data_IF_610672685380
#
_entry.id   IF_610672685380
#
_cell.length_a   1.000
_cell.length_b   1.000
_cell.length_c   1.000
_cell.angle_alpha   90.00
_cell.angle_beta   90.00
_cell.angle_gamma   90.00
#
_symmetry.space_group_name_H-M   'P 1'
#
loop_
_entity.id
_entity.type
_entity.pdbx_description
1 polymer ?
#
# COMPACT_ATOMS: atom_id res chain seq x y z
N UNK A 1 -51.93 42.25 32.57
CA UNK A 1 -51.50 41.92 31.23
C UNK A 1 -49.70 41.30 30.94
N UNK A 2 -49.17 39.93 31.94
CA UNK A 2 -47.97 39.73 31.46
C UNK A 2 -47.43 39.23 30.13
N UNK A 3 -46.15 40.09 30.03
CA UNK A 3 -45.91 39.56 28.58
C UNK A 3 -44.73 38.92 28.74
N UNK A 4 -44.68 37.90 27.34
CA UNK A 4 -44.35 36.44 27.01
C UNK A 4 -42.28 36.86 26.85
N UNK A 5 -41.88 36.37 28.06
CA UNK A 5 -40.77 36.10 27.77
C UNK A 5 -40.33 35.35 27.11
N UNK A 6 -39.53 35.63 25.40
CA UNK A 6 -38.97 34.61 24.63
C UNK A 6 -37.65 33.87 24.78
N UNK A 7 -37.81 32.86 25.38
CA UNK A 7 -36.32 32.02 25.58
C UNK A 7 -35.82 31.92 24.29
N UNK A 8 -34.45 32.17 24.07
CA UNK A 8 -33.30 32.00 23.24
C UNK A 8 -32.57 30.42 23.20
N UNK A 9 -33.35 29.57 22.50
CA UNK A 9 -32.72 28.52 22.85
C UNK A 9 -31.76 28.74 21.20
N UNK A 10 -30.30 28.34 22.28
CA UNK A 10 -29.32 28.82 21.73
C UNK A 10 -28.07 27.30 21.28
N UNK A 11 -28.46 26.89 20.12
CA UNK A 11 -27.97 25.54 19.45
C UNK A 11 -26.45 25.13 19.55
N UNK A 12 -25.70 25.30 20.15
CA UNK A 12 -24.69 24.50 20.10
C UNK A 12 -24.51 23.62 19.31
N UNK A 13 -23.47 23.40 17.66
CA UNK A 13 -23.61 22.99 17.31
C UNK A 13 -21.97 22.23 17.26
N UNK A 14 -22.07 21.49 17.90
CA UNK A 14 -20.79 20.33 18.34
C UNK A 14 -20.33 20.06 16.74
N UNK A 15 -18.95 20.97 16.39
CA UNK A 15 -18.18 20.49 15.61
C UNK A 15 -17.29 19.25 15.97
N UNK A 16 -17.76 17.88 15.90
CA UNK A 16 -16.56 16.57 16.16
C UNK A 16 -15.37 16.93 15.00
N UNK A 17 -14.33 17.47 15.56
CA UNK A 17 -12.86 17.08 14.41
C UNK A 17 -13.00 15.31 15.06
N UNK A 18 -12.76 15.19 13.45
CA UNK A 18 -12.75 13.61 13.42
C UNK A 18 -11.30 13.64 13.15
N UNK A 19 -10.48 13.29 13.49
CA UNK A 19 -9.05 13.24 13.94
C UNK A 19 -8.97 12.25 12.28
N UNK A 20 -8.27 13.24 11.25
CA UNK A 20 -8.21 12.74 10.57
C UNK A 20 -6.88 11.54 10.80
N UNK A 21 -6.46 10.54 10.65
CA UNK A 21 -5.61 9.72 11.07
C UNK A 21 -4.38 10.21 9.65
N UNK A 22 -3.55 11.27 9.77
CA UNK A 22 -3.06 11.91 8.27
C UNK A 22 -1.66 10.67 7.75
N UNK A 23 -2.13 10.32 6.73
CA UNK A 23 -1.18 9.17 5.58
C UNK A 23 0.11 10.41 6.12
N UNK A 24 1.10 9.16 6.38
CA UNK A 24 2.66 9.39 6.46
C UNK A 24 2.66 10.07 4.75
N UNK A 25 4.05 11.47 5.22
CA UNK A 25 4.24 12.21 3.80
C UNK A 25 4.90 10.85 2.83
N UNK A 26 4.76 11.04 1.96
CA UNK A 26 5.22 10.68 0.85
C UNK A 26 6.93 10.55 1.00
N UNK A 27 7.82 9.85 1.38
CA UNK A 27 9.42 10.14 0.76
C UNK A 27 9.96 10.72 -0.48
N UNK A 28 10.19 11.89 -0.76
CA UNK A 28 11.25 12.70 -1.88
C UNK A 28 12.55 11.84 -2.13
N UNK A 29 12.56 11.19 -3.37
CA UNK A 29 13.31 10.51 -4.12
C UNK A 29 14.17 11.50 -4.92
N UNK A 30 15.15 12.50 -4.14
CA UNK A 30 15.96 13.71 -5.11
C UNK A 30 17.04 12.97 -6.82
N UNK A 31 16.89 11.90 -6.23
CA UNK A 31 18.06 11.31 -7.81
C UNK A 31 17.27 10.62 -8.66
N UNK A 32 15.33 10.93 -8.55
CA UNK A 32 14.66 10.34 -9.54
C UNK A 32 14.11 11.73 -9.45
N UNK A 33 14.15 12.66 -9.81
CA UNK A 33 13.72 14.03 -10.27
C UNK A 33 12.62 14.41 -9.32
N UNK A 34 12.83 14.06 -8.17
CA UNK A 34 12.06 14.78 -6.76
C UNK A 34 10.59 13.87 -7.27
N UNK A 35 10.31 12.91 -7.26
CA UNK A 35 9.82 11.53 -7.48
C UNK A 35 9.47 11.33 -6.19
N UNK A 36 7.89 11.94 -5.20
CA UNK A 36 7.38 11.01 -4.12
C UNK A 36 6.96 9.76 -3.79
N UNK A 37 7.14 9.14 -3.53
CA UNK A 37 6.84 7.53 -3.24
C UNK A 37 5.89 7.77 -1.52
N UNK A 38 4.81 6.70 -1.73
CA UNK A 38 4.08 6.06 -0.50
C UNK A 38 5.23 5.08 0.41
N UNK A 39 5.21 6.07 1.71
CA UNK A 39 6.21 4.79 2.68
C UNK A 39 5.90 4.21 2.73
N UNK A 40 4.87 3.46 2.86
CA UNK A 40 3.91 1.91 3.13
C UNK A 40 2.99 2.29 1.40
N UNK A 41 2.59 0.20 1.75
CA UNK A 41 1.77 0.19 1.09
C UNK A 41 0.35 1.02 1.52
N UNK A 42 -0.79 1.34 0.67
CA UNK A 42 -1.72 1.71 0.71
C UNK A 42 -2.85 1.04 1.47
N UNK A 43 -3.49 1.65 2.87
CA UNK A 43 -4.04 1.16 3.96
C UNK A 43 -5.33 0.61 3.76
N UNK A 44 -6.21 -0.50 4.37
CA UNK A 44 -7.30 -0.13 4.20
C UNK A 44 -8.07 0.91 4.54
N UNK A 45 -7.88 1.83 5.93
CA UNK A 45 -8.26 3.08 6.14
C UNK A 45 -8.36 4.11 5.01
N UNK A 46 -6.95 4.14 4.28
CA UNK A 46 -6.60 4.78 2.78
C UNK A 46 -7.50 4.45 1.75
N UNK A 47 -8.07 3.17 1.35
CA UNK A 47 -8.38 3.05 0.61
C UNK A 47 -10.19 2.98 0.66
N UNK A 48 -10.65 2.77 1.82
CA UNK A 48 -11.78 3.12 2.38
C UNK A 48 -12.29 4.68 2.32
N UNK A 49 -11.70 5.33 2.56
CA UNK A 49 -11.92 7.13 2.16
C UNK A 49 -12.08 7.41 0.66
N UNK A 50 -10.92 6.65 -0.23
CA UNK A 50 -11.59 6.63 -1.56
C UNK A 50 -12.82 6.16 -2.18
N UNK A 51 -12.87 4.55 -1.29
CA UNK A 51 -14.33 4.21 -2.15
C UNK A 51 -15.26 4.64 -1.18
N UNK A 52 -15.43 5.50 -0.34
CA UNK A 52 -16.65 6.14 0.06
C UNK A 52 -16.56 7.32 -0.81
N UNK A 53 -15.91 8.03 -1.26
CA UNK A 53 -15.64 9.40 -2.07
C UNK A 53 -16.14 9.39 -3.29
N UNK A 54 -15.65 8.29 -3.82
CA UNK A 54 -16.35 7.35 -5.81
C UNK A 54 -16.96 6.68 -5.49
N UNK A 55 -18.03 6.51 -4.55
CA UNK A 55 -18.84 5.16 -4.55
C UNK A 55 -18.23 4.04 -5.03
N UNK A 56 -17.19 3.90 -5.41
CA UNK A 56 -16.31 2.13 -5.67
C UNK A 56 -17.15 1.56 -4.97
N UNK A 57 -17.17 0.36 -5.67
CA UNK A 57 -17.37 -1.13 -5.16
C UNK A 57 -16.77 -2.45 -6.21
N UNK A 58 -15.55 -2.67 -5.26
CA UNK A 58 -15.08 -3.50 -6.07
C UNK A 58 -14.95 -4.88 -6.65
N UNK A 59 -13.95 -5.31 -7.86
CA UNK A 59 -14.33 -6.56 -8.44
C UNK A 59 -14.37 -7.89 -7.23
N UNK A 60 -13.76 -7.66 -6.11
CA UNK A 60 -13.97 -8.62 -5.25
C UNK A 60 -15.43 -8.78 -4.47
N UNK A 61 -15.90 -7.56 -4.34
CA UNK A 61 -16.89 -7.06 -3.58
C UNK A 61 -18.26 -7.46 -4.68
N UNK A 62 -17.98 -7.44 -5.67
CA UNK A 62 -18.84 -7.80 -6.69
C UNK A 62 -19.19 -9.32 -7.18
N UNK A 63 -18.29 -9.92 -6.99
CA UNK A 63 -18.26 -11.08 -7.08
C UNK A 63 -18.22 -12.43 -5.91
N UNK A 64 -18.65 -11.20 -5.16
CA UNK A 64 -18.72 -11.84 -3.33
C UNK A 64 -17.38 -12.60 -2.98
N UNK A 65 -16.47 -12.19 -3.61
CA UNK A 65 -15.08 -12.40 -2.61
C UNK A 65 -13.89 -12.94 -3.18
N UNK A 66 -12.77 -12.83 -2.50
CA UNK A 66 -11.34 -12.98 -3.15
C UNK A 66 -10.91 -13.95 -3.06
N UNK A 67 -9.81 -14.10 -3.48
CA UNK A 67 -8.76 -15.58 -4.26
C UNK A 67 -7.94 -15.70 -2.68
N UNK A 68 -7.57 -17.19 -2.31
CA UNK A 68 -6.59 -17.62 -1.76
C UNK A 68 -6.10 -18.51 -2.47
N UNK A 69 -4.63 -18.97 -2.36
CA UNK A 69 -3.54 -19.99 -3.20
C UNK A 69 -4.00 -21.35 -1.84
N UNK A 70 -4.75 -22.68 -2.10
CA UNK A 70 -4.32 -23.81 -1.31
C UNK A 70 -4.26 -24.70 -2.25
N UNK A 71 -3.27 -24.97 -2.59
CA UNK A 71 -3.04 -26.63 -3.44
C UNK A 71 -3.85 -25.67 -4.86
N UNK A 72 -3.65 -24.66 -5.49
CA UNK A 72 -4.48 -24.27 -6.44
C UNK A 72 -5.51 -22.40 -6.00
N UNK A 73 -5.86 -21.91 -7.26
CA UNK A 73 -6.40 -20.22 -6.72
C UNK A 73 -8.12 -21.45 -6.23
N UNK A 74 -8.36 -20.58 -5.19
CA UNK A 74 -9.98 -20.91 -4.61
C UNK A 74 -10.55 -19.53 -4.12
N UNK A 75 -11.32 -19.31 -4.38
CA UNK A 75 -12.28 -17.85 -3.91
C UNK A 75 -13.20 -18.31 -2.65
N UNK A 76 -12.99 -17.59 -1.89
CA UNK A 76 -13.14 -17.19 -0.62
C UNK A 76 -14.13 -16.18 -0.31
N UNK A 77 -15.47 -16.49 0.16
CA UNK A 77 -16.60 -16.00 -0.05
C UNK A 77 -16.68 -14.91 0.65
N UNK A 78 -16.75 -13.44 0.60
CA UNK A 78 -16.59 -12.45 1.78
C UNK A 78 -15.49 -12.12 2.06
N UNK A 79 -14.55 -12.46 1.44
CA UNK A 79 -12.66 -11.78 1.36
C UNK A 79 -12.55 -10.75 0.36
N UNK A 80 -12.28 -9.12 1.02
CA UNK A 80 -12.66 -8.40 0.14
C UNK A 80 -11.32 -7.55 0.59
N UNK A 81 -10.79 -6.11 0.69
CA UNK A 81 -10.06 -4.95 0.70
C UNK A 81 -10.29 -4.94 2.11
N UNK A 82 -11.75 -4.60 2.66
CA UNK A 82 -12.19 -4.40 3.77
C UNK A 82 -12.01 -5.85 4.96
N UNK A 83 -11.95 -7.08 4.06
CA UNK A 83 -11.46 -8.17 5.37
C UNK A 83 -11.00 -9.86 4.09
N UNK A 84 -9.39 -9.16 4.05
CA UNK A 84 -8.97 -9.88 3.63
C UNK A 84 -8.76 -11.17 3.98
N UNK A 85 -9.08 -11.60 4.79
CA UNK A 85 -9.01 -13.11 5.07
C UNK A 85 -10.52 -13.27 5.72
N UNK A 86 -11.67 -12.58 5.29
CA UNK A 86 -13.21 -12.37 5.07
C UNK A 86 -13.19 -12.38 7.19
N UNK A 87 -12.83 -12.02 7.96
CA UNK A 87 -13.19 -11.43 9.33
C UNK A 87 -12.86 -10.12 8.99
N UNK A 88 -13.40 -9.23 9.98
CA UNK A 88 -13.41 -8.04 10.50
C UNK A 88 -11.54 -8.04 11.04
N UNK A 89 -10.81 -6.80 10.43
CA UNK A 89 -9.17 -7.22 10.52
C UNK A 89 -9.42 -6.46 11.83
N UNK A 90 -8.25 -6.85 12.50
CA UNK A 90 -7.51 -5.89 14.36
C UNK A 90 -7.33 -4.64 13.92
N UNK A 91 -6.70 -3.86 12.50
CA UNK A 91 -6.92 -2.84 12.60
C UNK A 91 -7.22 -2.59 11.14
N UNK A 92 -7.41 -0.97 11.06
CA UNK A 92 -7.41 -0.47 9.54
C UNK A 92 -5.70 -0.20 8.96
N UNK A 93 -4.87 -0.69 9.41
CA UNK A 93 -3.47 -0.22 8.88
C UNK A 93 -3.03 -1.58 8.01
N UNK A 94 -3.80 -2.43 7.98
CA UNK A 94 -3.56 -3.52 7.28
C UNK A 94 -3.00 -3.03 5.85
N UNK A 95 -2.28 -3.81 4.85
CA UNK A 95 -2.79 -3.43 2.80
C UNK A 95 -3.73 -3.42 2.72
N UNK A 96 -4.39 -2.74 2.10
CA UNK A 96 -5.43 -3.18 1.11
C UNK A 96 -5.22 -3.80 -0.15
N UNK A 97 -5.88 -5.10 0.32
CA UNK A 97 -5.58 -6.18 -0.93
C UNK A 97 -7.01 -6.52 -1.18
N UNK A 98 -6.79 -8.09 -2.21
CA UNK A 98 -7.98 -7.85 -3.15
C UNK A 98 -8.49 -7.03 -4.19
N UNK A 99 -7.32 -6.45 -4.79
CA UNK A 99 -7.51 -5.37 -5.70
C UNK A 99 -7.11 -5.25 -6.64
N UNK A 100 -7.56 -5.36 -7.97
CA UNK A 100 -7.15 -5.17 -9.68
C UNK A 100 -6.25 -4.28 -10.07
N UNK A 101 -5.35 -4.24 -10.53
CA UNK A 101 -4.53 -3.82 -11.36
C UNK A 101 -5.31 -2.38 -11.69
N UNK A 102 -6.53 -1.92 -11.87
CA UNK A 102 -7.31 -1.07 -12.41
C UNK A 102 -7.98 -0.49 -11.34
N UNK A 103 -8.32 -1.01 -10.62
CA UNK A 103 -8.80 -0.50 -8.93
C UNK A 103 -7.34 0.26 -8.54
N UNK A 104 -6.23 -0.76 -8.26
CA UNK A 104 -5.10 0.17 -7.42
C UNK A 104 -4.55 1.45 -8.69
N UNK A 105 -4.69 1.64 -9.51
CA UNK A 105 -4.56 2.73 -10.32
C UNK A 105 -5.51 3.73 -9.98
N UNK A 106 -6.90 3.13 -10.24
CA UNK A 106 -7.30 4.29 -10.25
C UNK A 106 -7.48 5.23 -8.64
N UNK A 107 -7.42 4.26 -7.73
CA UNK A 107 -7.00 5.08 -6.10
C UNK A 107 -5.82 5.80 -6.13
N UNK A 108 -4.79 5.58 -6.50
CA UNK A 108 -3.58 6.17 -6.57
C UNK A 108 -3.61 7.57 -8.16
N UNK A 109 -4.51 7.95 -8.72
CA UNK A 109 -5.02 8.78 -9.53
C UNK A 109 -5.97 10.06 -8.74
N UNK A 110 -7.08 9.19 -7.74
CA UNK A 110 -7.85 9.95 -7.07
C UNK A 110 -6.39 10.72 -5.86
N UNK A 111 -5.74 9.77 -5.62
CA UNK A 111 -5.03 10.58 -4.79
C UNK A 111 -4.29 11.64 -5.28
N UNK A 112 -3.69 12.07 -6.73
CA UNK A 112 -2.92 12.97 -7.69
C UNK A 112 -1.82 12.11 -8.01
N UNK A 113 -1.87 10.69 -7.84
CA UNK A 113 -0.50 10.15 -8.22
C UNK A 113 -0.78 9.14 -9.26
N UNK A 114 0.07 7.92 -9.11
CA UNK A 114 -0.16 6.71 -9.67
C UNK A 114 0.95 5.52 -9.34
N UNK A 115 0.72 4.28 -10.21
CA UNK A 115 1.48 3.48 -9.41
C UNK A 115 2.72 3.73 -9.95
N UNK A 116 3.64 3.38 -9.42
CA UNK A 116 5.17 3.59 -9.58
C UNK A 116 5.88 2.08 -10.98
N UNK A 117 6.13 2.39 -11.50
CA UNK A 117 6.84 1.59 -12.65
C UNK A 117 8.17 0.73 -12.25
N UNK A 118 8.42 -0.43 -12.78
CA UNK A 118 8.92 -1.00 -11.81
C UNK A 118 10.30 -0.99 -11.70
N UNK A 119 11.11 -0.08 -12.69
CA UNK A 119 12.00 1.19 -12.74
C UNK A 119 12.26 1.68 -11.29
N UNK A 120 10.82 2.53 -11.38
CA UNK A 120 11.22 3.13 -9.97
C UNK A 120 10.94 2.39 -8.76
N UNK A 121 10.14 1.71 -8.58
CA UNK A 121 10.33 0.85 -7.51
C UNK A 121 11.03 -0.05 -7.25
N UNK A 122 11.77 -0.39 -8.05
CA UNK A 122 13.14 -1.25 -7.73
C UNK A 122 14.06 0.01 -7.37
N UNK A 123 13.94 0.99 -8.06
CA UNK A 123 15.51 2.10 -7.76
C UNK A 123 15.23 2.39 -5.88
N UNK A 124 13.47 2.86 -5.72
CA UNK A 124 13.17 3.52 -4.50
C UNK A 124 13.11 2.33 -3.40
N UNK A 125 13.27 0.89 -3.67
CA UNK A 125 13.33 -0.34 -2.83
C UNK A 125 14.90 -1.00 -2.91
N UNK A 126 15.93 -0.68 -3.63
CA UNK A 126 16.97 -0.76 -3.76
C UNK A 126 18.39 -0.02 -3.21
N UNK A 127 18.13 1.05 -3.79
CA UNK A 127 19.22 1.95 -4.30
C UNK A 127 18.79 3.15 -3.06
N UNK A 128 20.00 3.72 -2.09
CA UNK A 128 19.84 4.77 -1.01
C UNK A 128 19.76 6.00 -1.50
N UNK A 129 19.01 7.01 -2.04
CA UNK A 129 18.71 8.18 -2.61
C UNK A 129 19.07 9.52 -1.78
N UNK A 130 18.35 8.72 -0.41
CA UNK A 130 18.11 10.45 0.54
C UNK A 130 19.80 11.22 0.42
N UNK A 131 19.47 12.50 0.89
CA UNK A 131 20.96 13.17 0.52
C UNK A 131 21.71 13.04 2.35
N UNK A 132 21.22 12.72 2.96
CA UNK A 132 22.06 12.53 4.61
C UNK A 132 20.85 11.67 4.94
N UNK A 133 21.70 10.10 4.39
CA UNK A 133 20.92 8.95 5.12
C UNK A 133 21.17 8.30 6.73
N UNK A 134 21.06 7.84 7.40
CA UNK A 134 21.73 7.55 8.66
C UNK A 134 22.22 6.12 8.67
N UNK A 135 22.64 6.01 9.62
CA UNK A 135 23.73 5.07 9.51
C UNK A 135 22.91 3.63 9.91
N UNK A 136 22.82 2.71 9.18
CA UNK A 136 24.03 2.07 8.44
C UNK A 136 23.75 2.21 6.84
N UNK A 137 22.72 2.82 6.33
CA UNK A 137 22.78 3.51 4.84
C UNK A 137 23.88 3.95 4.40
N UNK A 138 24.12 4.00 2.87
CA UNK A 138 25.10 5.08 3.02
C UNK A 138 24.27 5.31 1.33
N UNK A 139 24.28 6.36 0.75
CA UNK A 139 23.77 7.14 -0.42
C UNK A 139 24.44 6.70 -1.82
N UNK A 140 23.85 6.39 -2.79
CA UNK A 140 24.39 5.71 -3.91
C UNK A 140 24.62 4.45 -3.93
N UNK A 141 24.21 3.23 -2.90
CA UNK A 141 24.48 2.39 -2.67
C UNK A 141 23.09 1.67 -2.69
N UNK A 142 23.80 0.35 -3.71
CA UNK A 142 22.17 -0.70 -4.48
C UNK A 142 22.65 -1.86 -2.96
N UNK A 143 21.27 -1.50 -2.61
CA UNK A 143 21.73 -3.07 -1.35
C UNK A 143 21.20 -4.37 -2.03
N UNK A 144 21.70 -5.68 -1.85
CA UNK A 144 20.52 -6.94 -2.49
C UNK A 144 19.02 -7.11 -1.77
N UNK A 145 18.68 -6.37 -0.74
CA UNK A 145 17.32 -6.41 -0.43
C UNK A 145 16.99 -5.07 0.06
N UNK A 146 15.39 -5.26 0.13
CA UNK A 146 15.02 -3.98 0.58
C UNK A 146 15.11 -3.62 1.77
N UNK A 147 15.37 -4.38 2.62
CA UNK A 147 15.97 -4.37 4.02
C UNK A 147 17.53 -4.04 4.48
N UNK A 148 17.56 -3.69 3.64
CA UNK A 148 19.83 -3.93 3.15
C UNK A 148 20.32 -4.99 2.70
N UNK A 149 21.24 -5.34 4.19
CA UNK A 149 22.12 -6.43 3.64
C UNK A 149 21.51 -7.66 4.17
N UNK A 150 20.48 -7.84 4.70
CA UNK A 150 19.96 -9.27 4.74
C UNK A 150 18.06 -8.71 4.47
N UNK A 151 17.86 -10.34 4.60
CA UNK A 151 15.60 -10.11 4.21
C UNK A 151 15.24 -9.48 5.95
N UNK A 152 16.28 -10.00 7.04
CA UNK A 152 15.80 -9.58 8.59
C UNK A 152 15.01 -8.39 8.66
N UNK A 153 13.52 -8.55 9.13
CA UNK A 153 12.61 -8.36 9.97
C UNK A 153 11.51 -7.92 8.88
N UNK A 154 11.79 -8.33 7.46
CA UNK A 154 10.75 -8.30 6.62
C UNK A 154 9.48 -9.62 7.05
N UNK A 155 8.14 -8.92 6.23
CA UNK A 155 7.10 -10.10 6.48
C UNK A 155 6.89 -11.30 5.83
N UNK A 156 7.86 -12.53 5.53
CA UNK A 156 7.27 -13.48 4.49
C UNK A 156 7.13 -14.70 5.25
N UNK A 157 7.07 -15.92 4.07
CA UNK A 157 6.90 -16.99 4.80
C UNK A 157 8.41 -17.53 5.92
N UNK A 158 9.35 -17.17 6.00
CA UNK A 158 9.95 -17.46 7.37
C UNK A 158 9.51 -17.15 8.44
N UNK A 159 10.13 -17.25 9.89
CA UNK A 159 9.55 -17.16 10.73
C UNK A 159 9.85 -15.72 11.16
N UNK A 160 8.80 -15.30 11.72
CA UNK A 160 8.42 -13.93 12.06
C UNK A 160 7.21 -13.71 12.49
N UNK A 161 7.12 -12.48 13.32
CA UNK A 161 5.50 -12.50 13.98
C UNK A 161 4.45 -12.50 13.23
N UNK A 162 4.38 -12.42 12.09
CA UNK A 162 2.95 -12.49 11.36
C UNK A 162 2.51 -13.61 10.89
N UNK A 163 1.11 -14.45 10.99
CA UNK A 163 0.77 -14.91 10.01
C UNK A 163 0.10 -15.00 8.82
N UNK A 164 0.41 -13.54 8.45
CA UNK A 164 -0.25 -13.27 7.32
C UNK A 164 0.35 -11.88 7.28
N UNK A 165 -0.41 -10.47 6.49
CA UNK A 165 0.08 -9.72 6.40
C UNK A 165 0.38 -8.68 8.02
N UNK A 166 1.52 -8.06 7.52
CA UNK A 166 1.74 -7.05 8.85
C UNK A 166 0.64 -5.85 8.31
N UNK A 167 0.81 -5.30 9.88
CA UNK A 167 0.37 -3.91 9.58
C UNK A 167 1.22 -3.07 9.10
N UNK A 168 0.97 -1.56 8.01
CA UNK A 168 1.96 -1.33 7.44
C UNK A 168 2.94 -0.39 8.49
N UNK A 169 4.39 -0.02 8.00
CA UNK A 169 5.28 0.18 9.21
C UNK A 169 5.12 -1.03 10.20
N UNK A 170 4.70 -1.85 10.54
CA UNK A 170 5.27 -2.59 11.74
C UNK A 170 6.71 -3.55 11.51
N UNK A 171 6.75 -3.30 10.29
CA UNK A 171 8.36 -3.81 9.40
C UNK A 171 9.17 -2.89 9.87
N UNK A 172 10.92 -3.55 9.63
CA UNK A 172 11.97 -2.58 9.80
C UNK A 172 11.69 -1.36 8.35
N UNK A 173 11.90 -0.15 8.71
CA UNK A 173 12.13 0.80 7.97
C UNK A 173 13.88 0.19 7.46
N UNK A 174 13.66 -0.17 5.46
CA UNK A 174 14.26 -0.13 4.76
C UNK A 174 15.30 1.15 3.99
N UNK A 175 15.61 1.00 2.91
CA UNK A 175 16.32 1.70 1.78
C UNK A 175 15.22 2.63 1.75
N UNK A 176 15.85 4.26 2.14
CA UNK A 176 15.15 5.13 1.56
C UNK A 176 14.09 5.43 2.99
N UNK A 177 14.15 4.48 3.70
CA UNK A 177 13.20 5.03 5.13
C UNK A 177 11.81 4.25 4.51
N UNK A 178 11.82 3.25 3.38
CA UNK A 178 10.30 3.10 3.24
C UNK A 178 10.37 1.55 3.73
N UNK A 179 9.06 1.27 4.00
CA UNK A 179 8.58 -0.13 4.81
C UNK A 179 8.00 -1.20 3.44
N UNK A 180 8.20 -2.63 3.57
CA UNK A 180 8.09 -3.37 3.05
C UNK A 180 7.71 -3.03 1.79
N UNK A 181 8.74 -2.41 0.68
CA UNK A 181 9.02 -2.40 -0.67
C UNK A 181 9.14 -3.93 -1.32
N UNK A 182 9.81 -4.89 -0.14
CA UNK A 182 9.64 -6.60 -0.28
C UNK A 182 9.02 -6.92 0.65
N UNK A 183 8.06 -8.63 0.54
CA UNK A 183 7.78 -8.83 1.56
C UNK A 183 6.00 -8.57 1.78
N UNK A 184 5.87 -8.23 2.87
CA UNK A 184 4.29 -8.15 3.35
C UNK A 184 3.30 -8.64 1.96
N UNK A 185 2.96 -7.50 1.23
CA UNK A 185 2.29 -8.00 -0.36
C UNK A 185 2.97 -7.64 -1.64
N UNK A 186 2.40 -8.14 -2.66
CA UNK A 186 3.05 -8.26 -3.50
C UNK A 186 3.16 -6.63 -4.60
N UNK A 187 2.71 -6.03 -5.24
CA UNK A 187 3.04 -4.41 -5.41
C UNK A 187 2.48 -4.28 -6.67
N UNK A 188 1.26 -4.23 -6.99
CA UNK A 188 1.70 -3.69 -8.70
C UNK A 188 1.86 -2.35 -8.74
N UNK A 189 2.48 -2.75 -10.48
CA UNK A 189 3.38 -2.28 -10.60
C UNK A 189 3.08 -1.09 -12.11
N UNK A 190 3.23 0.25 -12.73
CA UNK A 190 2.71 0.25 -13.91
C UNK A 190 2.54 -0.35 -15.41
N UNK A 191 3.55 -1.03 -15.04
CA UNK A 191 4.07 -1.96 -16.16
C UNK A 191 2.97 -3.11 -16.78
N UNK A 192 2.93 -3.52 -18.15
CA UNK A 192 2.26 -3.87 -19.09
C UNK A 192 3.02 -4.93 -20.06
N UNK A 193 2.02 -6.05 -20.13
CA UNK A 193 2.88 -6.74 -21.06
C UNK A 193 1.43 -7.85 -21.59
N UNK A 194 0.93 -6.86 -22.95
CA UNK A 194 -0.62 -7.85 -23.39
C UNK A 194 -1.74 -7.14 -22.17
N UNK A 195 -2.14 -8.12 -21.92
CA UNK A 195 -3.41 -8.12 -20.58
C UNK A 195 -2.50 -8.37 -19.51
N UNK A 196 -1.14 -8.97 -19.08
CA UNK A 196 -0.60 -8.58 -17.54
C UNK A 196 -0.16 -7.43 -17.27
N UNK A 197 0.20 -7.56 -15.79
CA UNK A 197 0.67 -6.04 -15.27
C UNK A 197 1.62 -6.85 -14.30
N UNK A 198 2.80 -6.06 -14.24
CA UNK A 198 4.21 -6.39 -13.27
C UNK A 198 3.65 -6.26 -11.86
N UNK A 199 4.28 -7.08 -11.24
CA UNK A 199 4.11 -7.19 -9.58
C UNK A 199 5.58 -7.29 -8.88
N UNK A 200 6.03 -6.42 -7.94
CA UNK A 200 7.17 -6.62 -7.55
C UNK A 200 7.09 -6.84 -5.87
N UNK A 201 7.96 -7.41 -5.28
CA UNK A 201 8.38 -7.72 -4.11
C UNK A 201 7.98 -8.64 -3.15
N UNK A 202 7.33 -9.34 -3.69
CA UNK A 202 7.09 -10.92 -3.15
C UNK A 202 5.96 -10.48 -2.30
N UNK A 203 5.58 -11.37 -1.05
CA UNK A 203 4.72 -11.10 -0.12
C UNK A 203 5.06 -12.11 1.23
N UNK A 204 4.36 -11.92 2.30
CA UNK A 204 4.58 -13.19 3.36
C UNK A 204 4.09 -14.75 3.02
N UNK A 205 3.42 -14.68 2.32
CA UNK A 205 3.05 -16.13 1.80
C UNK A 205 4.78 -17.30 1.07
N UNK A 206 5.88 -16.16 0.46
CA UNK A 206 6.29 -16.30 -0.02
C UNK A 206 8.28 -16.18 0.83
N UNK A 207 9.31 -17.46 0.69
CA UNK A 207 10.01 -16.89 0.99
C UNK A 207 10.88 -16.06 0.62
N UNK A 208 12.20 -15.50 1.42
CA UNK A 208 12.92 -13.99 1.35
C UNK A 208 13.17 -13.75 -0.37
N UNK A 209 13.46 -15.10 -0.36
CA UNK A 209 14.06 -15.03 -2.11
C UNK A 209 13.30 -14.12 -2.93
N UNK A 210 11.97 -14.29 -3.21
CA UNK A 210 11.11 -13.55 -3.69
C UNK A 210 11.05 -12.25 -3.80
N UNK A 211 11.67 -11.37 -2.35
CA UNK A 211 11.78 -9.98 -2.36
C UNK A 211 13.41 -9.81 -3.11
N UNK A 212 13.76 -10.18 -4.07
CA UNK A 212 14.95 -9.39 -4.45
C UNK A 212 14.59 -9.06 -5.26
N UNK A 213 15.67 -7.75 -5.86
CA UNK A 213 15.54 -7.09 -7.32
C UNK A 213 15.25 -7.34 -8.79
N UNK A 214 15.84 -9.16 -8.64
CA UNK A 214 15.93 -9.30 -10.10
C UNK A 214 14.71 -10.10 -10.06
N UNK A 215 13.85 -10.34 -8.93
CA UNK A 215 12.37 -11.30 -8.89
C UNK A 215 11.44 -10.40 -9.18
N UNK A 216 10.46 -10.65 -10.04
CA UNK A 216 9.59 -9.86 -11.04
C UNK A 216 8.10 -11.18 -11.42
N UNK A 217 6.97 -10.60 -11.05
CA UNK A 217 5.92 -11.64 -11.56
C UNK A 217 5.15 -10.84 -12.38
N UNK A 218 4.62 -11.72 -13.32
CA UNK A 218 2.99 -11.36 -14.12
C UNK A 218 1.99 -11.41 -13.90
N UNK A 219 0.85 -10.95 -13.98
CA UNK A 219 -0.57 -11.47 -13.50
C UNK A 219 -1.47 -10.94 -14.15
N UNK A 220 -2.23 -11.58 -14.89
CA UNK A 220 -3.76 -11.11 -15.74
C UNK A 220 -4.09 -9.34 -14.76
N UNK A 221 -4.26 -8.68 -15.89
CA UNK A 221 -4.26 -7.17 -15.07
C UNK A 221 -5.55 -7.21 -14.00
N UNK A 222 -6.71 -8.19 -14.48
CA UNK A 222 -7.61 -8.00 -13.61
C UNK A 222 -7.87 -9.56 -12.59
N UNK A 223 -6.67 -9.72 -11.99
CA UNK A 223 -6.22 -10.68 -10.94
C UNK A 223 -6.43 -10.17 -9.82
N UNK A 224 -6.97 -10.93 -8.83
CA UNK A 224 -6.73 -10.27 -7.61
C UNK A 224 -6.77 -11.15 -6.25
N UNK A 225 -6.35 -11.05 -5.32
CA UNK A 225 -5.52 -11.90 -4.51
C UNK A 225 -5.32 -11.36 -3.09
N UNK A 226 -5.28 -11.87 -1.32
CA UNK A 226 -5.18 -11.41 -0.19
C UNK A 226 -3.41 -11.05 -0.47
N UNK A 227 -2.69 -11.19 -0.77
CA UNK A 227 -1.31 -10.83 -0.82
C UNK A 227 -0.88 -10.34 -1.53
N UNK A 228 -1.92 -9.27 -2.51
CA UNK A 228 -1.80 -8.36 -3.62
C UNK A 228 -2.16 -7.51 -3.44
N UNK A 229 -1.71 -6.05 -3.26
CA UNK A 229 -1.85 -4.75 -2.68
C UNK A 229 -0.34 -3.96 -4.02
N UNK A 230 -0.75 -2.71 -3.55
CA UNK A 230 -0.09 -1.40 -3.93
C UNK A 230 0.44 -0.09 -3.32
N UNK A 231 1.22 0.87 -3.81
CA UNK A 231 1.57 2.01 -3.21
C UNK A 231 1.70 2.98 -4.86
N UNK A 232 1.90 4.18 -4.30
CA UNK A 232 1.80 5.54 -5.14
C UNK A 232 2.74 6.04 -5.14
N UNK A 233 3.26 6.43 -6.16
CA UNK A 233 4.37 7.72 -6.76
C UNK A 233 3.58 8.86 -6.93
N UNK A 234 4.45 9.73 -6.56
CA UNK A 234 4.10 10.88 -7.20
C UNK A 234 4.64 12.28 -7.70
N UNK A 235 4.23 12.79 -9.37
CA UNK A 235 5.44 13.19 -9.92
C UNK A 235 5.67 14.34 -9.32
N UNK A 236 7.45 14.48 -9.78
CA UNK A 236 7.21 16.59 -9.02
C UNK A 236 5.91 17.46 -9.46
N UNK A 237 6.21 18.68 -8.17
CA UNK A 237 4.95 19.16 -8.83
C UNK A 237 5.94 20.44 -9.48
N UNK A 238 5.29 20.88 -10.25
CA UNK A 238 6.28 21.49 -11.62
C UNK A 238 6.39 22.56 -11.23
N UNK A 239 7.33 23.15 -10.59
CA UNK A 239 7.61 24.61 -10.33
C UNK A 239 7.17 25.80 -11.51
N UNK A 240 5.67 26.56 -11.28
CA UNK A 240 5.63 27.75 -12.08
C UNK A 240 6.03 28.75 -11.94
#
# INVERSE_FOLDING_TARGET
>A
MPTPRHAVIATLAFWALAASAQTPAPVVLDDLHGLRIDKTEVTIAQFARYARATSTTTRAEREGGGFEYVGGWQRRAGWTWQRPDGSPPDTDQLPAVHLTHAEAQAYCQWAGGRLPTAAEWRTAGFTELRSQPPTPWVRGTTYPWTTGHSPQGANTSDPDPWPRAAPVNATVAGVNGLHDMGANVWEWAADARGDERRTMGGSWWYPASQMRADVEAWKPADFYAVYIGFRCVYDPVKQR
#
